data_IF_118714708434
#
_entry.id   IF_118714708434
#
_cell.length_a   1.000
_cell.length_b   1.000
_cell.length_c   1.000
_cell.angle_alpha   90.00
_cell.angle_beta   90.00
_cell.angle_gamma   90.00
#
_symmetry.space_group_name_H-M   'P 1'
#
loop_
_entity.id
_entity.type
_entity.pdbx_description
1 polymer ?
#
# COMPACT_ATOMS: atom_id res chain seq x y z
N UNK A 1 -10.35 -16.10 1.83
CA UNK A 1 -10.14 -16.05 3.59
C UNK A 1 -10.43 -16.72 4.69
N UNK A 2 -11.88 -16.17 4.57
CA UNK A 2 -12.96 -16.96 5.48
C UNK A 2 -12.54 -18.51 6.25
N UNK A 3 -11.86 -19.23 5.33
CA UNK A 3 -11.64 -21.03 5.04
C UNK A 3 -10.16 -20.86 6.00
N UNK A 4 -9.51 -20.00 5.88
CA UNK A 4 -8.17 -19.49 6.77
C UNK A 4 -8.21 -18.84 7.98
N UNK A 5 -9.48 -19.07 8.58
CA UNK A 5 -9.42 -17.89 9.62
C UNK A 5 -9.61 -19.47 10.97
N UNK A 6 -9.02 -19.04 11.90
CA UNK A 6 -8.83 -20.17 13.13
C UNK A 6 -9.28 -18.93 14.28
N UNK A 7 -9.09 -20.04 15.77
CA UNK A 7 -9.35 -19.08 17.26
C UNK A 7 -7.99 -18.44 17.09
N UNK A 8 -6.90 -18.72 16.77
CA UNK A 8 -6.01 -17.80 16.58
C UNK A 8 -5.70 -16.75 15.79
N UNK A 9 -6.39 -16.90 14.75
CA UNK A 9 -6.55 -15.68 13.67
C UNK A 9 -6.70 -14.43 14.59
N UNK A 10 -5.79 -13.04 14.53
CA UNK A 10 -5.53 -12.00 15.26
C UNK A 10 -5.67 -10.70 14.19
N UNK A 11 -5.42 -11.46 13.30
CA UNK A 11 -5.34 -10.05 12.43
C UNK A 11 -5.21 -10.37 10.31
N UNK A 12 -5.38 -9.31 9.68
CA UNK A 12 -5.85 -9.74 8.18
C UNK A 12 -4.79 -9.04 7.57
N UNK A 13 -3.07 -9.18 6.81
CA UNK A 13 -2.60 -8.50 6.37
C UNK A 13 -2.87 -8.74 4.99
N UNK A 14 -3.01 -6.73 4.26
CA UNK A 14 -3.12 -7.02 2.96
C UNK A 14 -2.06 -5.92 2.62
N UNK A 15 -2.14 -5.91 0.92
CA UNK A 15 -0.90 -4.95 0.47
C UNK A 15 -1.59 -4.34 -0.82
N UNK A 16 -2.25 -3.47 -1.35
CA UNK A 16 -2.71 -2.80 -2.55
C UNK A 16 -2.41 -1.53 -2.39
N UNK A 17 -1.91 -1.37 -3.94
CA UNK A 17 -1.50 -1.81 -5.19
C UNK A 17 -0.45 -3.23 -4.38
N UNK A 18 -0.47 -4.53 -5.47
CA UNK A 18 0.02 -5.30 -4.74
C UNK A 18 2.21 -5.53 -4.95
N UNK A 19 2.59 -5.95 -4.40
CA UNK A 19 4.12 -6.29 -4.59
C UNK A 19 3.71 -7.31 -4.29
N UNK A 20 4.30 -8.59 -5.70
CA UNK A 20 5.27 -8.45 -6.82
C UNK A 20 4.05 -8.00 -8.01
N UNK A 21 2.77 -7.99 -8.06
CA UNK A 21 1.62 -8.59 -9.01
C UNK A 21 1.54 -7.22 -10.02
N UNK A 22 1.61 -5.64 -8.99
CA UNK A 22 0.66 -5.13 -9.42
C UNK A 22 -0.80 -4.80 -9.55
N UNK A 23 -1.04 -5.80 -9.15
CA UNK A 23 -2.77 -6.24 -9.08
C UNK A 23 -3.65 -4.51 -7.74
N UNK A 24 -4.67 -4.55 -8.15
CA UNK A 24 -5.20 -3.44 -7.26
C UNK A 24 -6.67 -4.37 -6.69
N UNK A 25 -7.20 -3.62 -5.59
CA UNK A 25 -8.34 -4.13 -5.05
C UNK A 25 -9.28 -2.97 -5.59
N UNK A 26 -10.26 -4.01 -5.68
CA UNK A 26 -11.69 -2.57 -6.13
C UNK A 26 -12.06 -2.16 -4.79
N UNK A 27 -13.41 -1.34 -4.56
CA UNK A 27 -13.84 -0.92 -3.49
C UNK A 27 -15.08 -2.17 -2.52
N UNK A 28 -15.34 -2.93 -3.90
CA UNK A 28 -16.27 -4.27 -3.66
C UNK A 28 -15.37 -5.48 -3.01
N UNK A 29 -14.11 -5.67 -3.25
CA UNK A 29 -13.07 -6.46 -2.84
C UNK A 29 -12.64 -6.18 -0.95
N UNK A 30 -12.59 -4.90 -1.39
CA UNK A 30 -12.38 -4.25 0.09
C UNK A 30 -13.36 -4.26 1.10
N UNK A 31 -14.27 -3.65 0.35
CA UNK A 31 -15.70 -4.13 1.79
C UNK A 31 -16.02 -5.30 2.30
N UNK A 32 -15.52 -6.66 0.91
CA UNK A 32 -15.98 -7.74 1.53
C UNK A 32 -15.02 -8.13 2.70
N UNK A 33 -13.52 -7.46 2.54
CA UNK A 33 -12.66 -7.77 3.41
C UNK A 33 -12.85 -7.54 4.61
N UNK A 34 -13.51 -6.28 4.74
CA UNK A 34 -14.00 -5.68 6.16
C UNK A 34 -14.73 -6.13 6.44
N UNK A 35 -16.10 -6.97 5.83
CA UNK A 35 -17.05 -7.71 6.58
C UNK A 35 -16.92 -9.17 7.33
N UNK A 36 -15.66 -9.04 6.48
CA UNK A 36 -14.55 -10.37 7.21
C UNK A 36 -13.82 -10.41 8.45
N UNK A 37 -13.32 -8.94 8.50
CA UNK A 37 -12.62 -8.65 9.66
C UNK A 37 -13.68 -8.05 11.07
N UNK A 38 -14.84 -7.19 10.35
CA UNK A 38 -16.18 -7.21 11.35
C UNK A 38 -16.64 -8.55 11.77
N UNK A 39 -17.05 -9.57 11.12
CA UNK A 39 -17.56 -10.54 11.46
C UNK A 39 -16.74 -11.61 12.49
N UNK A 40 -15.06 -11.76 12.57
CA UNK A 40 -14.52 -12.60 13.06
C UNK A 40 -13.20 -11.61 14.28
N UNK A 41 -14.11 -10.33 14.27
CA UNK A 41 -13.05 -8.96 15.29
C UNK A 41 -11.99 -9.15 15.10
N UNK A 42 -11.32 -9.19 13.83
CA UNK A 42 -10.25 -8.55 12.86
C UNK A 42 -9.57 -7.71 13.31
N UNK A 43 -7.99 -7.16 13.65
CA UNK A 43 -7.33 -6.36 13.16
C UNK A 43 -7.30 -6.53 11.32
N UNK A 44 -6.96 -5.41 10.83
CA UNK A 44 -6.64 -5.46 9.16
C UNK A 44 -4.96 -4.44 9.23
N UNK A 45 -4.10 -4.84 9.13
CA UNK A 45 -3.06 -3.91 8.56
C UNK A 45 -2.77 -4.55 7.41
N UNK A 46 -3.20 -2.51 6.31
CA UNK A 46 -3.39 -2.27 5.35
C UNK A 46 -1.93 -1.42 4.84
N UNK A 47 -1.01 -2.26 3.73
CA UNK A 47 0.24 -1.64 3.47
C UNK A 47 -0.03 -0.86 2.14
N UNK A 48 -0.18 0.55 2.08
CA UNK A 48 -0.53 1.20 0.65
C UNK A 48 0.45 2.29 0.23
N UNK A 49 1.27 1.68 0.28
CA UNK A 49 2.61 2.36 0.14
C UNK A 49 2.91 2.79 -1.65
N UNK A 50 2.24 2.21 -2.53
CA UNK A 50 1.65 2.26 -3.52
C UNK A 50 0.30 3.41 -4.50
N UNK A 51 -0.28 3.98 -3.35
CA UNK A 51 -1.55 4.53 -3.18
C UNK A 51 -2.04 5.21 -5.02
N UNK A 52 -0.39 6.36 -4.40
CA UNK A 52 -0.41 7.18 -5.73
C UNK A 52 -0.10 6.83 -7.23
N UNK A 53 0.66 5.20 -7.16
CA UNK A 53 0.93 4.60 -8.45
C UNK A 53 0.38 3.83 -8.92
N UNK A 54 -1.16 4.24 -9.46
CA UNK A 54 -2.20 3.51 -9.94
C UNK A 54 -2.54 3.93 -11.48
N UNK A 55 -2.80 2.93 -12.31
CA UNK A 55 -3.19 3.28 -13.82
C UNK A 55 -4.45 2.68 -14.38
N UNK A 56 -5.10 3.47 -14.91
CA UNK A 56 -7.01 3.20 -15.33
C UNK A 56 -7.84 2.93 -14.17
N UNK A 57 -7.08 3.08 -12.58
CA UNK A 57 -7.84 3.08 -11.28
C UNK A 57 -7.94 4.42 -10.28
N UNK A 58 -8.60 3.91 -9.82
CA UNK A 58 -8.55 5.05 -7.96
C UNK A 58 -8.54 4.15 -7.42
N UNK A 59 -7.20 4.59 -6.62
CA UNK A 59 -7.10 4.08 -4.90
C UNK A 59 -8.04 3.70 -4.43
N UNK A 60 -8.16 2.42 -3.58
CA UNK A 60 -9.45 2.69 -2.27
C UNK A 60 -8.17 2.45 -0.80
N UNK A 61 -8.53 3.58 0.10
CA UNK A 61 -7.39 3.26 0.58
C UNK A 61 -8.65 2.70 1.96
N UNK A 62 -8.21 1.39 2.40
CA UNK A 62 -8.97 1.07 3.32
C UNK A 62 -9.96 1.24 4.57
N UNK A 63 -9.23 2.39 5.10
CA UNK A 63 -9.78 2.57 6.90
C UNK A 63 -10.83 4.03 6.50
N UNK A 64 -10.80 4.31 5.31
CA UNK A 64 -11.73 5.52 4.03
C UNK A 64 -12.96 4.64 3.99
N UNK A 65 -13.02 3.73 4.32
CA UNK A 65 -14.33 2.93 3.39
C UNK A 65 -15.49 3.25 3.91
N UNK A 66 -15.23 3.37 5.77
CA UNK A 66 -16.20 2.96 6.64
C UNK A 66 -15.91 3.53 8.13
N UNK A 67 -16.05 4.60 8.38
CA UNK A 67 -15.65 4.69 9.91
C UNK A 67 -15.18 4.18 10.65
N UNK A 68 -16.13 2.95 10.99
CA UNK A 68 -15.81 1.83 12.00
C UNK A 68 -14.73 1.23 12.10
N UNK A 69 -14.23 1.10 10.48
CA UNK A 69 -12.97 0.52 10.26
C UNK A 69 -11.67 1.45 10.29
N UNK A 70 -11.88 2.25 11.17
CA UNK A 70 -10.83 3.18 11.66
C UNK A 70 -9.98 2.27 12.77
N UNK A 71 -11.42 2.07 13.88
CA UNK A 71 -10.98 1.56 15.27
C UNK A 71 -10.58 0.09 15.18
N UNK A 72 -9.92 -0.59 13.88
CA UNK A 72 -9.45 -1.91 13.38
C UNK A 72 -8.35 -1.82 12.84
N UNK A 73 -7.87 -0.46 12.03
CA UNK A 73 -7.33 -0.92 11.01
C UNK A 73 -5.68 0.11 10.92
N UNK A 74 -4.58 -0.38 11.11
CA UNK A 74 -3.17 -0.04 10.85
C UNK A 74 -3.08 0.03 9.20
N UNK A 75 -3.06 1.26 9.18
CA UNK A 75 -2.57 1.95 8.12
C UNK A 75 -0.75 2.01 7.54
N UNK A 76 -0.78 1.18 6.96
CA UNK A 76 1.25 2.11 6.12
C UNK A 76 0.74 2.53 5.21
N UNK A 77 1.84 3.70 5.45
CA UNK A 77 2.19 4.40 4.63
C UNK A 77 3.76 4.71 3.92
N UNK A 78 4.14 5.38 3.28
CA UNK A 78 5.52 5.83 3.33
C UNK A 78 5.22 6.71 1.75
N UNK A 79 7.58 7.50 1.78
CA UNK A 79 7.19 8.15 0.79
C UNK A 79 8.34 7.57 -0.11
N UNK A 80 8.93 6.22 0.13
CA UNK A 80 9.88 5.83 -0.79
C UNK A 80 9.28 5.63 -2.16
N UNK A 81 8.22 4.89 -2.51
CA UNK A 81 7.56 4.85 -3.89
C UNK A 81 6.58 6.24 -4.64
N UNK A 82 6.01 6.25 -3.81
CA UNK A 82 5.41 7.44 -4.23
C UNK A 82 6.38 8.76 -4.55
N UNK A 83 6.57 9.34 -3.57
CA UNK A 83 8.11 10.34 -3.12
C UNK A 83 9.46 10.01 -4.31
N UNK A 84 9.58 8.93 -4.69
CA UNK A 84 10.91 7.62 -4.86
C UNK A 84 11.83 8.24 -4.08
N UNK A 85 11.42 8.50 -2.93
CA UNK A 85 12.30 8.69 -1.36
C UNK A 85 12.98 7.35 -1.02
N UNK A 86 13.09 6.31 -1.18
CA UNK A 86 13.82 5.10 -0.87
C UNK A 86 15.34 5.02 -0.23
N UNK A 87 15.80 5.67 -0.42
CA UNK A 87 17.10 6.20 0.28
C UNK A 87 16.96 6.98 1.66
N UNK A 88 16.22 7.89 1.95
CA UNK A 88 15.28 8.62 2.82
C UNK A 88 14.93 7.59 3.60
N UNK A 89 14.66 6.51 4.10
CA UNK A 89 14.09 5.55 4.96
C UNK A 89 12.99 5.96 6.04
N UNK A 90 11.71 6.59 5.13
CA UNK A 90 10.69 6.99 6.04
C UNK A 90 9.18 6.53 5.35
N UNK A 91 8.22 6.16 6.28
CA UNK A 91 7.09 5.75 6.51
C UNK A 91 6.49 6.38 7.48
N UNK A 92 4.97 6.03 7.39
CA UNK A 92 4.42 6.06 8.42
C UNK A 92 3.14 4.92 9.05
N UNK A 93 2.35 4.95 10.01
CA UNK A 93 1.77 4.19 10.18
C UNK A 93 0.44 5.11 10.78
N UNK A 94 -0.66 5.03 10.69
CA UNK A 94 -1.54 5.59 10.80
C UNK A 94 -2.95 4.51 11.50
N UNK A 95 -3.15 4.64 12.72
CA UNK A 95 -4.13 3.86 13.44
C UNK A 95 -5.02 4.16 14.46
N UNK A 96 -5.58 3.17 15.51
CA UNK A 96 -6.20 3.50 17.19
C UNK A 96 -5.09 3.77 18.13
N UNK A 97 -4.87 4.26 18.66
CA UNK A 97 -4.17 5.07 19.81
C UNK A 97 -3.36 4.11 20.45
N UNK A 98 -4.13 2.88 20.92
CA UNK A 98 -3.35 1.99 21.85
C UNK A 98 -2.62 0.58 20.75
N UNK A 99 -3.28 0.42 19.15
CA UNK A 99 -2.19 -0.13 18.58
C UNK A 99 -1.19 0.59 18.16
N UNK A 100 -1.10 2.13 17.75
CA UNK A 100 0.46 3.11 17.73
C UNK A 100 1.04 3.30 18.62
N UNK A 101 0.46 3.45 20.13
CA UNK A 101 1.34 2.92 20.81
C UNK A 101 2.57 1.84 21.47
N UNK A 102 1.52 0.92 21.03
CA UNK A 102 2.37 -0.33 20.95
C UNK A 102 3.42 -0.55 19.96
N UNK A 103 3.31 0.17 19.37
CA UNK A 103 4.22 -0.02 17.54
C UNK A 103 5.18 1.39 18.38
N UNK A 104 5.02 2.18 18.67
CA UNK A 104 6.32 3.31 19.13
C UNK A 104 7.10 2.50 20.18
N UNK A 105 6.46 1.78 20.97
CA UNK A 105 7.22 0.90 22.11
C UNK A 105 8.30 0.13 21.90
N UNK A 106 7.74 -0.47 20.48
CA UNK A 106 8.66 -1.45 19.68
C UNK A 106 9.55 -0.52 19.25
N UNK A 107 9.30 0.14 18.48
CA UNK A 107 10.16 0.99 17.35
C UNK A 107 11.01 1.84 18.25
N UNK A 108 10.75 2.89 19.50
CA UNK A 108 11.57 3.24 20.32
C UNK A 108 13.00 2.18 20.71
N UNK A 109 12.88 0.77 20.75
CA UNK A 109 14.17 0.19 20.97
C UNK A 109 14.29 -0.79 19.52
N UNK A 110 13.79 -0.34 18.76
CA UNK A 110 14.40 -1.05 17.69
C UNK A 110 15.40 -0.28 16.06
N UNK A 111 14.37 0.70 16.19
CA UNK A 111 15.16 1.93 15.51
C UNK A 111 15.32 3.23 16.34
N UNK A 112 14.44 3.94 17.05
CA UNK A 112 14.50 4.87 17.92
C UNK A 112 13.65 5.97 17.41
N UNK A 113 14.03 6.11 16.27
CA UNK A 113 13.45 7.33 15.19
C UNK A 113 13.98 7.58 13.66
N UNK A 114 13.06 8.05 12.95
CA UNK A 114 13.26 8.46 11.54
C UNK A 114 14.11 9.77 11.86
N UNK A 115 15.31 9.80 10.74
CA UNK A 115 16.20 10.60 10.70
C UNK A 115 15.26 11.98 10.53
N UNK A 116 15.77 13.46 11.33
CA UNK A 116 15.04 14.41 11.04
C UNK A 116 15.29 15.31 9.99
N UNK A 117 16.12 15.08 9.10
CA UNK A 117 16.25 15.01 7.84
C UNK A 117 15.39 14.57 6.96
N UNK A 118 15.42 13.13 7.15
CA UNK A 118 14.21 12.61 6.33
C UNK A 118 12.54 13.11 6.39
N UNK A 119 12.22 13.66 7.69
CA UNK A 119 10.91 14.23 8.26
C UNK A 119 10.67 15.28 7.32
N UNK A 120 12.08 16.37 7.38
CA UNK A 120 12.02 17.37 7.21
C UNK A 120 12.20 17.24 5.47
N UNK A 121 12.27 16.48 4.41
CA UNK A 121 12.24 16.52 3.28
C UNK A 121 11.28 15.50 2.99
N UNK A 122 9.98 14.69 4.06
CA UNK A 122 8.85 14.39 3.82
C UNK A 122 7.86 15.76 3.94
N UNK A 123 7.90 16.47 4.45
CA UNK A 123 7.66 17.10 5.03
C UNK A 123 6.88 18.12 3.43
N UNK A 124 8.34 18.33 3.10
CA UNK A 124 8.11 19.02 1.93
C UNK A 124 7.47 18.15 0.78
N UNK A 125 7.76 17.09 0.64
CA UNK A 125 7.00 16.03 -0.32
C UNK A 125 5.69 16.23 -0.21
N UNK A 126 5.55 16.20 0.79
CA UNK A 126 4.13 16.08 0.94
C UNK A 126 3.08 17.51 0.63
N UNK A 127 3.93 18.97 0.66
CA UNK A 127 3.37 20.08 0.39
C UNK A 127 3.65 20.33 -0.82
N UNK A 128 4.31 19.94 -1.69
CA UNK A 128 4.90 20.39 -2.91
C UNK A 128 5.28 19.25 -3.96
N UNK A 129 5.14 18.12 -3.67
CA UNK A 129 5.47 16.92 -4.10
C UNK A 129 4.47 16.72 -5.23
N UNK A 130 3.63 16.80 -5.15
CA UNK A 130 2.37 16.15 -5.92
C UNK A 130 2.79 16.43 -7.77
N UNK A 131 2.86 17.66 -8.40
CA UNK A 131 3.20 17.68 -9.50
C UNK A 131 4.46 16.27 -10.27
N UNK A 132 5.12 16.26 -9.20
CA UNK A 132 6.26 15.44 -9.52
C UNK A 132 5.97 13.81 -9.44
N UNK A 133 5.18 13.59 -8.88
CA UNK A 133 4.04 12.13 -8.27
C UNK A 133 3.54 12.02 -9.29
N UNK A 134 2.52 12.98 -10.44
CA UNK A 134 1.92 12.88 -11.73
C UNK A 134 2.99 12.44 -12.67
N UNK A 135 3.96 13.57 -13.31
CA UNK A 135 4.88 12.96 -14.18
C UNK A 135 5.61 12.03 -13.70
N UNK A 136 6.01 11.31 -12.53
CA UNK A 136 6.44 9.98 -12.67
C UNK A 136 5.26 8.69 -12.53
N UNK A 137 4.07 9.08 -11.99
CA UNK A 137 3.38 8.10 -12.93
C UNK A 137 3.19 7.68 -14.07
N UNK A 138 3.02 9.19 -14.98
CA UNK A 138 2.69 9.09 -16.49
C UNK A 138 3.77 8.47 -16.74
N UNK A 139 5.04 8.35 -16.81
CA UNK A 139 5.93 7.87 -17.67
C UNK A 139 6.23 6.17 -16.85
N UNK A 140 5.77 5.92 -15.55
CA UNK A 140 5.88 4.56 -14.71
C UNK A 140 4.38 4.12 -15.98
N UNK A 141 2.75 4.58 -16.18
CA UNK A 141 2.82 4.00 -17.09
C UNK A 141 2.65 3.72 -18.79
N UNK A 142 3.96 4.64 -18.80
CA UNK A 142 4.45 4.73 -20.46
C UNK A 142 4.79 3.22 -20.29
N UNK A 143 5.89 3.28 -19.49
CA UNK A 143 6.75 1.84 -19.35
C UNK A 143 6.42 0.75 -19.45
N UNK A 144 4.97 0.53 -18.19
CA UNK A 144 4.02 -0.47 -18.03
C UNK A 144 3.59 -0.68 -19.23
N UNK A 145 2.97 0.02 -20.13
CA UNK A 145 2.38 -0.79 -21.56
C UNK A 145 3.41 -1.17 -22.47
N UNK A 146 4.63 -0.71 -22.67
CA UNK A 146 6.08 -0.83 -23.10
C UNK A 146 5.92 -2.54 -23.09
N UNK A 147 6.72 -3.00 -21.62
CA UNK A 147 6.97 -3.83 -21.09
C UNK A 147 5.98 -5.08 -21.07
N UNK A 148 4.77 -4.91 -20.58
CA UNK A 148 3.63 -5.64 -20.41
C UNK A 148 3.18 -6.21 -22.44
N UNK A 149 3.49 -5.46 -23.21
CA UNK A 149 3.32 -5.61 -24.85
C UNK A 149 4.43 -6.80 -25.38
N UNK A 150 5.42 -6.10 -24.45
CA UNK A 150 6.79 -6.98 -24.82
C UNK A 150 6.69 -8.35 -25.09
N UNK A 151 6.47 -8.29 -23.41
CA UNK A 151 6.60 -9.72 -22.68
C UNK A 151 5.41 -10.74 -23.26
N UNK A 152 4.08 -10.13 -23.46
CA UNK A 152 2.89 -10.75 -24.35
C UNK A 152 3.50 -10.97 -25.68
N UNK A 153 4.05 -10.46 -26.58
CA UNK A 153 4.91 -10.35 -27.56
C UNK A 153 6.23 -11.97 -27.71
N UNK A 154 6.44 -11.59 -26.63
CA UNK A 154 7.65 -12.81 -26.39
C UNK A 154 6.86 -14.31 -25.81
N UNK A 155 5.65 -14.72 -26.10
CA UNK A 155 4.90 -15.44 -25.44
C UNK A 155 4.75 -15.44 -23.72
N UNK A 156 5.50 -14.66 -23.71
CA UNK A 156 5.14 -14.96 -21.77
C UNK A 156 3.64 -14.01 -21.50
N UNK A 157 2.79 -14.75 -21.02
CA UNK A 157 1.51 -14.31 -20.46
C UNK A 157 1.46 -13.07 -19.69
N UNK A 158 1.25 -12.22 -19.42
CA UNK A 158 1.56 -11.17 -18.60
C UNK A 158 -0.01 -10.47 -18.11
N UNK A 159 -0.05 -10.82 -17.07
CA UNK A 159 -1.46 -9.94 -16.25
C UNK A 159 -0.68 -8.43 -16.24
N UNK A 160 -2.02 -7.60 -16.52
CA UNK A 160 -1.86 -6.27 -17.01
C UNK A 160 -1.83 -5.72 -15.23
N UNK A 161 -0.64 -5.35 -14.94
CA UNK A 161 -0.87 -4.59 -13.65
C UNK A 161 -1.35 -3.06 -13.58
N UNK A 162 -2.10 -2.81 -12.99
CA UNK A 162 -2.83 -1.32 -12.67
C UNK A 162 -2.36 -0.97 -11.53
N UNK A 163 -1.44 -0.85 -10.87
CA UNK A 163 -0.65 -0.65 -9.75
C UNK A 163 0.78 -0.64 -9.60
N UNK A 164 1.39 0.21 -8.75
CA UNK A 164 2.93 -0.32 -8.33
C UNK A 164 3.42 -0.01 -9.91
N UNK A 165 5.11 -0.57 -9.41
CA UNK A 165 5.99 -0.40 -10.77
C UNK A 165 5.99 -2.05 -11.01
N UNK A 166 5.58 -3.42 -11.21
CA UNK A 166 5.96 -4.42 -11.27
C UNK A 166 5.58 -5.06 -12.65
N UNK A 167 6.06 -6.13 -13.18
CA UNK A 167 5.48 -7.11 -13.86
C UNK A 167 5.39 -8.12 -13.88
N UNK A 168 4.58 -8.86 -14.06
CA UNK A 168 4.50 -10.13 -13.34
C UNK A 168 4.46 -11.36 -14.72
N UNK A 169 5.29 -12.04 -15.12
CA UNK A 169 4.79 -12.67 -16.03
C UNK A 169 4.88 -13.70 -15.95
N UNK A 170 4.07 -15.10 -16.53
CA UNK A 170 3.64 -16.37 -16.37
C UNK A 170 5.11 -17.05 -17.43
N UNK A 171 6.01 -17.93 -16.46
CA UNK A 171 6.68 -18.58 -16.91
C UNK A 171 6.61 -20.45 -17.18
#
# INVERSE_FOLDING_TARGET
IRKAITPRTKAIFIGYPSNPTGAVATREVMLEIAKIAEEFDLLVVTDELYDRLVYDFQHVCFPALDESLKNRTILIGGFSKNYAMTGWRIGFACGPSDLIQGLVRIHQYTIMSAPTTAQDAALVAIQSGDPHVEEMRVEYDRRRRLLVAGLNRLGLSTFEPRGAFYAFPNI
#
